data_IF_332270491759
#
_entry.id   IF_332270491759
#
_cell.length_a   1.000
_cell.length_b   1.000
_cell.length_c   1.000
_cell.angle_alpha   90.00
_cell.angle_beta   90.00
_cell.angle_gamma   90.00
#
_symmetry.space_group_name_H-M   'P 1'
#
loop_
_entity.id
_entity.type
_entity.pdbx_description
1 polymer ?
#
# COMPACT_ATOMS: atom_id res chain seq x y z
N UNK A 1 15.87 46.35 -68.10
CA UNK A 1 16.60 46.44 -66.64
C UNK A 1 15.48 46.33 -65.70
N UNK A 2 15.47 45.83 -64.73
CA UNK A 2 14.97 44.32 -64.07
C UNK A 2 13.41 44.50 -63.21
N UNK A 3 12.35 44.16 -63.95
CA UNK A 3 11.16 43.99 -63.18
C UNK A 3 10.90 43.75 -61.87
N UNK A 4 10.95 44.44 -61.28
CA UNK A 4 10.25 44.33 -59.53
C UNK A 4 9.48 43.12 -59.24
N UNK A 5 9.08 41.93 -59.36
CA UNK A 5 7.54 41.36 -58.93
C UNK A 5 8.13 41.02 -57.53
N UNK A 6 6.80 41.82 -56.74
CA UNK A 6 6.53 41.54 -56.10
C UNK A 6 6.36 39.70 -55.23
N UNK A 7 7.19 39.95 -54.13
CA UNK A 7 6.91 38.04 -53.23
C UNK A 7 5.63 38.79 -52.43
N UNK A 8 4.50 38.30 -53.19
CA UNK A 8 3.34 37.96 -52.18
C UNK A 8 3.55 36.64 -51.46
N UNK A 9 4.20 37.13 -50.32
CA UNK A 9 3.73 36.64 -48.69
C UNK A 9 2.72 36.37 -48.43
N UNK A 10 2.21 35.43 -49.26
CA UNK A 10 0.44 34.79 -48.77
C UNK A 10 0.83 34.39 -46.86
N UNK A 11 1.00 34.91 -46.39
CA UNK A 11 0.50 34.39 -45.01
C UNK A 11 -0.34 33.20 -45.21
N UNK A 12 -0.04 32.33 -44.89
CA UNK A 12 -0.42 31.15 -44.65
C UNK A 12 -1.45 30.98 -43.08
N UNK A 13 -2.21 32.27 -43.53
CA UNK A 13 -3.36 32.41 -42.08
C UNK A 13 -4.17 31.06 -41.93
N UNK A 14 -3.39 30.74 -40.51
CA UNK A 14 -3.38 28.71 -39.86
C UNK A 14 -5.37 28.83 -40.02
N UNK A 15 -5.79 27.85 -40.82
CA UNK A 15 -6.88 27.67 -41.20
C UNK A 15 -7.48 27.35 -39.71
N UNK A 16 -8.61 28.02 -39.56
CA UNK A 16 -9.33 28.22 -38.41
C UNK A 16 -9.97 27.02 -37.72
N UNK A 17 -10.33 26.04 -38.95
CA UNK A 17 -10.86 24.89 -38.80
C UNK A 17 -9.88 23.81 -38.10
N UNK A 18 -8.27 23.90 -38.58
CA UNK A 18 -7.71 22.89 -38.58
C UNK A 18 -6.86 23.02 -37.24
N UNK A 19 -6.83 24.66 -36.81
CA UNK A 19 -6.39 25.04 -35.27
C UNK A 19 -7.71 24.66 -34.24
N UNK A 20 -8.76 24.94 -34.86
CA UNK A 20 -9.96 24.43 -33.50
C UNK A 20 -9.83 22.63 -33.53
N UNK A 21 -9.68 21.99 -34.35
CA UNK A 21 -9.16 20.38 -34.49
C UNK A 21 -8.23 20.11 -33.64
N UNK A 22 -7.02 21.04 -33.87
CA UNK A 22 -5.62 20.53 -33.30
C UNK A 22 -5.89 20.55 -31.64
N UNK A 23 -6.87 21.96 -31.41
CA UNK A 23 -6.76 22.26 -29.97
C UNK A 23 -7.93 21.27 -29.21
N UNK A 24 -8.81 20.79 -30.05
CA UNK A 24 -10.36 19.77 -29.64
C UNK A 24 -9.29 18.34 -29.22
N UNK A 25 -8.29 17.79 -30.12
CA UNK A 25 -7.58 16.79 -29.55
C UNK A 25 -6.78 16.66 -28.38
N UNK A 26 -5.97 17.97 -28.58
CA UNK A 26 -4.85 18.36 -27.32
C UNK A 26 -5.85 18.03 -26.15
N UNK A 27 -7.16 18.72 -25.94
CA UNK A 27 -7.73 18.47 -24.49
C UNK A 27 -8.11 17.42 -24.85
N UNK A 28 -8.62 16.69 -25.45
CA UNK A 28 -8.94 15.18 -25.36
C UNK A 28 -8.00 14.23 -24.52
N UNK A 29 -6.36 15.05 -25.43
CA UNK A 29 -5.51 14.17 -24.68
C UNK A 29 -4.41 14.61 -23.14
N UNK A 30 -4.82 15.72 -23.02
CA UNK A 30 -4.90 15.97 -21.49
C UNK A 30 -5.84 15.96 -20.78
N UNK A 31 -6.83 15.51 -21.17
CA UNK A 31 -8.04 15.00 -20.37
C UNK A 31 -7.85 13.59 -20.27
N UNK A 32 -7.62 12.85 -20.88
CA UNK A 32 -7.68 11.83 -20.74
C UNK A 32 -6.56 11.63 -19.73
N UNK A 33 -5.19 12.14 -19.62
CA UNK A 33 -4.35 11.92 -18.96
C UNK A 33 -4.83 12.40 -17.06
N UNK A 34 -5.59 13.21 -17.35
CA UNK A 34 -5.85 13.87 -16.22
C UNK A 34 -6.63 12.52 -15.64
N UNK A 35 -7.68 12.48 -16.46
CA UNK A 35 -8.45 10.75 -15.80
C UNK A 35 -7.75 9.66 -15.37
N UNK A 36 -6.78 9.71 -15.92
CA UNK A 36 -5.79 8.52 -15.32
C UNK A 36 -5.28 8.82 -14.52
N UNK A 37 -4.40 9.82 -14.14
CA UNK A 37 -4.18 10.10 -12.99
C UNK A 37 -4.61 10.39 -12.02
N UNK A 38 -5.95 11.32 -11.70
CA UNK A 38 -6.98 10.83 -10.95
C UNK A 38 -7.69 9.57 -10.26
N UNK A 39 -8.10 9.17 -11.84
CA UNK A 39 -8.15 7.63 -11.16
C UNK A 39 -7.18 6.83 -10.58
N UNK A 40 -6.08 6.64 -10.45
CA UNK A 40 -5.02 6.50 -10.22
C UNK A 40 -4.59 6.50 -8.76
N UNK A 41 -4.60 7.59 -8.50
CA UNK A 41 -4.63 8.31 -7.09
C UNK A 41 -5.67 7.88 -6.28
N UNK A 42 -7.01 8.00 -6.60
CA UNK A 42 -8.19 7.67 -6.14
C UNK A 42 -7.91 6.35 -5.71
N UNK A 43 -8.00 5.19 -6.72
CA UNK A 43 -7.55 3.85 -6.01
C UNK A 43 -6.71 3.45 -5.40
N UNK A 44 -5.47 4.29 -5.16
CA UNK A 44 -4.44 4.57 -4.02
C UNK A 44 -5.09 4.79 -2.85
N UNK A 45 -5.53 5.95 -2.65
CA UNK A 45 -6.29 6.76 -1.71
C UNK A 45 -7.63 5.33 -0.91
N UNK A 46 -8.76 4.82 -1.93
CA UNK A 46 -9.06 4.06 -1.45
C UNK A 46 -8.66 2.81 -0.89
N UNK A 47 -7.79 2.25 -1.57
CA UNK A 47 -6.78 0.99 -0.95
C UNK A 47 -6.26 1.48 0.73
N UNK A 48 -5.64 2.57 0.47
CA UNK A 48 -5.18 3.20 1.52
C UNK A 48 -5.93 3.16 3.25
N UNK A 49 -7.14 3.78 2.51
CA UNK A 49 -8.19 3.66 3.51
C UNK A 49 -9.23 2.49 3.95
N UNK A 50 -8.84 1.42 3.09
CA UNK A 50 -9.56 0.12 3.48
C UNK A 50 -8.65 -0.90 3.86
N UNK A 51 -7.08 -1.08 4.23
CA UNK A 51 -6.02 -1.32 4.28
C UNK A 51 -5.04 -0.73 4.65
N UNK A 52 -4.90 0.24 5.32
CA UNK A 52 -3.87 1.03 5.99
C UNK A 52 -2.43 1.13 5.13
N UNK A 53 -1.72 1.07 5.28
CA UNK A 53 -0.12 1.26 4.51
C UNK A 53 0.70 0.31 4.11
N UNK A 54 -0.25 -1.23 4.58
CA UNK A 54 1.03 -1.75 4.67
C UNK A 54 -0.26 -2.92 3.00
N UNK A 55 -1.38 -3.20 3.30
CA UNK A 55 -2.37 -4.00 2.56
C UNK A 55 -2.89 -5.32 3.15
N UNK A 56 -2.24 -5.29 4.21
CA UNK A 56 -2.10 -6.49 5.86
C UNK A 56 -3.08 -6.08 6.70
N UNK A 57 -3.93 -7.11 7.12
CA UNK A 57 -4.62 -6.90 8.36
C UNK A 57 -5.24 -7.71 9.26
N UNK A 58 -5.89 -7.60 10.21
CA UNK A 58 -5.99 -9.02 10.94
C UNK A 58 -4.66 -10.08 11.76
N UNK A 59 -3.58 -9.35 12.17
CA UNK A 59 -2.47 -10.56 12.16
C UNK A 59 -2.60 -11.04 13.42
N UNK A 60 -2.36 -12.53 13.58
CA UNK A 60 -2.65 -13.29 14.18
C UNK A 60 -1.29 -14.25 14.94
N UNK A 61 -0.43 -14.31 15.80
CA UNK A 61 0.40 -14.68 16.45
C UNK A 61 -0.41 -15.66 17.59
N UNK A 62 0.07 -17.01 17.74
CA UNK A 62 -0.23 -18.40 18.29
C UNK A 62 1.00 -18.90 18.52
N UNK A 63 1.75 -18.70 19.91
CA UNK A 63 2.75 -20.27 20.42
C UNK A 63 1.95 -20.67 21.20
N UNK A 64 2.30 -22.31 20.38
CA UNK A 64 1.94 -23.44 21.36
C UNK A 64 2.97 -23.80 22.01
N UNK A 65 1.67 -24.92 23.09
CA UNK A 65 2.92 -25.21 23.77
C UNK A 65 4.39 -26.42 23.72
N UNK A 66 4.14 -26.70 22.55
CA UNK A 66 5.02 -27.87 22.05
C UNK A 66 6.51 -27.02 21.27
N UNK A 67 6.65 -25.95 21.86
CA UNK A 67 7.53 -24.56 21.15
C UNK A 67 7.15 -24.36 19.52
N UNK A 68 6.22 -25.04 18.98
CA UNK A 68 5.73 -24.24 17.79
C UNK A 68 5.46 -22.91 17.83
N UNK A 69 4.86 -22.29 16.39
CA UNK A 69 3.70 -20.95 16.50
C UNK A 69 3.73 -21.17 15.04
N UNK A 70 2.50 -20.28 15.18
CA UNK A 70 1.63 -19.83 13.89
C UNK A 70 1.55 -18.70 13.78
N UNK A 71 1.52 -18.29 13.06
CA UNK A 71 1.58 -16.77 12.38
C UNK A 71 0.83 -16.83 10.99
N UNK A 72 -0.40 -15.81 11.34
CA UNK A 72 -1.35 -15.69 10.26
C UNK A 72 -1.58 -14.50 9.94
N UNK A 73 -1.97 -13.98 8.54
CA UNK A 73 -2.46 -12.11 8.05
C UNK A 73 -3.72 -12.22 6.85
N UNK A 74 -4.19 -11.59 7.13
CA UNK A 74 -5.38 -11.59 5.77
C UNK A 74 -4.63 -9.80 4.68
N UNK A 75 -4.55 -10.54 4.16
CA UNK A 75 -4.33 -9.51 2.66
C UNK A 75 -5.46 -9.06 2.22
N UNK A 76 -5.70 -7.45 1.48
CA UNK A 76 -5.99 -6.78 1.04
C UNK A 76 -6.80 -6.81 -0.30
N UNK A 77 -5.67 -7.66 -1.26
CA UNK A 77 -5.32 -7.23 -2.40
C UNK A 77 -4.17 -8.48 -2.75
N UNK A 78 -3.82 -8.94 -1.69
CA UNK A 78 -2.81 -10.74 -1.78
C UNK A 78 -3.67 -11.77 -1.26
N UNK A 79 -3.29 -12.94 -1.35
CA UNK A 79 -3.43 -13.85 -0.82
C UNK A 79 -2.99 -14.23 0.64
N UNK A 80 -4.11 -14.06 1.77
CA UNK A 80 -3.84 -14.98 2.97
C UNK A 80 -2.62 -15.56 2.96
N UNK A 81 -1.85 -14.83 4.23
CA UNK A 81 -0.45 -15.93 4.40
C UNK A 81 -0.53 -16.42 5.76
N UNK A 82 -0.19 -17.95 5.91
CA UNK A 82 0.23 -17.83 6.82
C UNK A 82 2.15 -18.57 7.35
N UNK A 83 2.85 -18.63 8.04
CA UNK A 83 3.85 -18.99 8.55
C UNK A 83 4.12 -19.38 9.98
N UNK A 84 5.04 -21.16 9.70
CA UNK A 84 4.82 -21.42 11.20
C UNK A 84 6.12 -22.00 11.47
N UNK A 85 6.70 -22.33 12.49
CA UNK A 85 7.68 -22.76 12.93
C UNK A 85 8.39 -22.98 14.53
N UNK A 86 9.67 -22.76 14.76
CA UNK A 86 9.82 -22.67 16.06
C UNK A 86 10.05 -21.74 16.95
N UNK A 87 9.46 -21.17 18.23
CA UNK A 87 9.41 -20.75 18.95
C UNK A 87 10.55 -20.75 20.21
N UNK A 88 11.15 -20.07 20.91
CA UNK A 88 12.52 -20.04 22.18
C UNK A 88 12.14 -18.51 22.92
N UNK A 89 12.02 -18.68 24.25
CA UNK A 89 12.08 -17.47 24.32
C UNK A 89 13.05 -17.43 25.90
N UNK A 90 13.68 -16.34 26.14
CA UNK A 90 14.78 -15.80 27.06
C UNK A 90 14.39 -15.21 28.28
N UNK A 91 13.13 -15.26 28.78
CA UNK A 91 12.53 -14.45 29.72
C UNK A 91 11.81 -13.35 29.15
N UNK A 92 12.46 -12.64 28.82
CA UNK A 92 12.00 -11.25 28.48
C UNK A 92 12.12 -11.29 26.78
N UNK A 93 12.91 -11.68 26.22
CA UNK A 93 12.61 -11.86 24.83
C UNK A 93 12.27 -13.26 24.46
N UNK A 94 11.13 -12.40 23.49
CA UNK A 94 10.77 -14.24 21.88
C UNK A 94 11.55 -14.07 21.06
N UNK A 95 11.97 -15.21 20.46
CA UNK A 95 12.39 -15.43 19.44
C UNK A 95 11.71 -16.31 18.56
N UNK A 96 11.25 -16.21 17.27
CA UNK A 96 10.46 -17.02 16.41
C UNK A 96 11.43 -17.33 15.33
N UNK A 97 11.38 -18.55 15.26
CA UNK A 97 12.48 -19.53 13.86
C UNK A 97 11.45 -19.80 13.00
N UNK A 98 11.07 -19.43 12.06
CA UNK A 98 10.33 -19.45 10.86
C UNK A 98 10.66 -20.97 10.03
N UNK A 99 10.20 -21.87 9.37
CA UNK A 99 10.34 -22.55 8.28
C UNK A 99 10.57 -22.12 6.86
N UNK A 100 10.12 -20.98 6.96
CA UNK A 100 10.10 -20.07 5.60
C UNK A 100 10.06 -18.84 5.98
N UNK A 101 11.25 -18.30 5.38
CA UNK A 101 11.44 -16.49 5.50
C UNK A 101 9.75 -15.70 4.78
N UNK A 102 9.86 -15.20 5.34
CA UNK A 102 8.27 -14.13 5.03
C UNK A 102 8.59 -12.68 6.33
N UNK A 103 8.49 -11.49 5.05
CA UNK A 103 8.70 -10.18 4.72
C UNK A 103 7.94 -9.44 5.79
N UNK A 104 6.87 -10.34 6.79
CA UNK A 104 5.47 -9.42 6.91
C UNK A 104 6.01 -9.91 8.50
N UNK A 105 6.57 -11.31 9.48
CA UNK A 105 6.81 -11.74 10.27
C UNK A 105 8.06 -11.38 10.97
N UNK A 106 7.85 -9.92 12.04
CA UNK A 106 9.06 -10.02 12.66
C UNK A 106 9.65 -11.14 13.55
N UNK A 107 10.84 -11.44 13.60
CA UNK A 107 11.41 -12.54 14.15
C UNK A 107 11.89 -12.25 15.49
N UNK A 108 11.75 -11.18 16.50
CA UNK A 108 11.92 -11.17 18.05
C UNK A 108 11.18 -9.88 18.36
N UNK A 109 10.44 -10.39 19.38
CA UNK A 109 10.02 -9.50 20.62
C UNK A 109 10.14 -9.25 21.55
N UNK A 110 9.96 -8.14 22.27
CA UNK A 110 9.88 -7.74 23.57
C UNK A 110 8.35 -8.31 24.01
N UNK A 111 8.57 -9.05 25.36
CA UNK A 111 7.36 -9.16 26.13
C UNK A 111 7.36 -8.29 27.06
N UNK A 112 5.90 -7.28 27.21
CA UNK A 112 5.93 -6.22 28.28
C UNK A 112 4.57 -6.48 28.44
N UNK A 113 4.24 -6.59 29.77
CA UNK A 113 2.89 -7.03 30.62
C UNK A 113 2.18 -8.39 29.66
N UNK A 114 0.97 -7.31 28.72
CA UNK A 114 0.21 -8.29 28.02
C UNK A 114 0.42 -8.05 26.57
N UNK A 115 1.30 -7.49 25.84
CA UNK A 115 1.70 -7.51 24.77
C UNK A 115 3.42 -8.35 23.98
N UNK A 116 3.48 -8.02 22.82
CA UNK A 116 5.18 -8.52 22.30
C UNK A 116 5.27 -7.39 21.63
N UNK A 117 6.45 -6.74 21.64
CA UNK A 117 6.22 -4.96 21.08
C UNK A 117 7.83 -5.74 19.66
N UNK A 118 7.61 -5.50 18.67
CA UNK A 118 8.61 -6.11 17.67
C UNK A 118 10.08 -5.14 18.00
N UNK A 119 10.83 -6.08 17.99
CA UNK A 119 12.41 -5.49 17.82
C UNK A 119 12.54 -4.08 17.25
N UNK A 120 12.80 -4.72 15.88
CA UNK A 120 13.14 -4.08 14.20
C UNK A 120 12.59 -2.96 14.08
N UNK A 121 11.41 -3.21 14.38
CA UNK A 121 10.72 -1.71 14.07
C UNK A 121 9.36 -1.35 14.96
N UNK A 122 9.67 -0.24 15.22
CA UNK A 122 8.59 0.74 15.92
C UNK A 122 7.14 0.72 15.57
N UNK A 123 7.47 0.86 14.03
CA UNK A 123 6.43 1.21 12.71
C UNK A 123 5.02 -0.13 12.51
N UNK A 124 5.90 -1.31 12.96
CA UNK A 124 5.07 -2.55 13.39
C UNK A 124 3.46 -2.63 14.39
N UNK A 125 2.51 -3.43 14.24
CA UNK A 125 1.56 -3.52 15.04
C UNK A 125 2.22 -4.36 16.38
N UNK A 126 2.41 -4.12 17.53
CA UNK A 126 2.62 -4.78 18.73
C UNK A 126 1.59 -6.17 18.72
N UNK A 127 1.81 -7.00 18.71
CA UNK A 127 0.64 -7.61 19.48
C UNK A 127 0.37 -7.73 20.91
N UNK A 128 -1.20 -7.69 21.26
CA UNK A 128 -1.87 -8.12 22.48
C UNK A 128 -2.61 -9.17 23.05
N UNK A 129 -2.08 -10.00 24.16
CA UNK A 129 -3.19 -11.72 24.16
C UNK A 129 -4.29 -11.38 24.01
N UNK A 130 -5.02 -12.34 23.54
CA UNK A 130 -6.17 -12.36 23.30
C UNK A 130 -7.52 -12.47 24.09
N UNK A 131 -6.57 -13.01 25.66
CA UNK A 131 -7.61 -12.45 26.84
C UNK A 131 -7.68 -11.33 27.22
N UNK A 132 -6.47 -10.39 26.72
CA UNK A 132 -6.89 -8.78 26.86
C UNK A 132 -6.99 -8.21 26.44
N UNK A 133 -7.27 -8.65 24.81
CA UNK A 133 -7.51 -7.97 23.74
C UNK A 133 -8.77 -7.30 23.88
N UNK A 134 -8.91 -5.70 24.05
CA UNK A 134 -10.35 -4.85 24.19
C UNK A 134 -10.83 -5.13 22.37
N UNK A 135 -12.09 -5.35 22.15
CA UNK A 135 -12.36 -4.68 20.68
C UNK A 135 -12.79 -3.25 20.69
N UNK A 136 -12.25 -2.31 19.65
CA UNK A 136 -12.87 -0.84 20.11
C UNK A 136 -13.39 -0.82 19.85
N UNK A 137 -14.58 -1.17 19.28
CA UNK A 137 -15.96 -1.34 18.53
C UNK A 137 -17.26 -1.96 19.88
N UNK A 138 -16.48 -2.19 21.39
CA UNK A 138 -17.45 -2.51 22.16
C UNK A 138 -17.56 -0.79 22.79
N UNK A 139 -18.26 0.31 22.68
CA UNK A 139 -18.90 1.04 22.46
C UNK A 139 -20.54 0.77 22.81
N UNK A 140 -21.23 0.36 24.05
CA UNK A 140 -22.64 0.22 24.49
C UNK A 140 -23.20 0.65 23.73
N UNK A 141 -24.55 0.09 22.98
CA UNK A 141 -26.01 0.30 22.67
C UNK A 141 -26.36 0.46 23.77
#
# INVERSE_FOLDING_TARGET
MKRYFPINRRQLQPNKRTGLFGIITLVAILSGLLLFFTNEKQNAEILSSYCGGFGLYGKSLVLMKDSTFRFSYYGCSQTNGYVSGQWNSNGQILTLIPAQIDDVLNLKYQKYKSKLIPLKDSSEAEFVLCKNYEHPTKKEY
#
